data_IF_800907748074
#
_entry.id   IF_800907748074
#
_cell.length_a   1.000
_cell.length_b   1.000
_cell.length_c   1.000
_cell.angle_alpha   90.00
_cell.angle_beta   90.00
_cell.angle_gamma   90.00
#
_symmetry.space_group_name_H-M   'P 1'
#
loop_
_entity.id
_entity.type
_entity.pdbx_description
1 polymer ?
#
# COMPACT_ATOMS: atom_id res chain seq x y z
N UNK A 1 -22.83 10.57 4.83
CA UNK A 1 -21.29 11.12 5.25
C UNK A 1 -20.46 10.22 5.71
N UNK A 2 -19.67 9.93 5.22
CA UNK A 2 -18.55 8.50 5.68
C UNK A 2 -17.70 8.91 6.84
N UNK A 3 -18.12 10.20 7.20
CA UNK A 3 -17.52 10.60 8.91
C UNK A 3 -15.92 10.77 8.71
N UNK A 4 -15.29 10.52 7.35
CA UNK A 4 -14.12 10.94 7.20
C UNK A 4 -13.76 12.54 7.14
N UNK A 5 -12.73 12.75 7.52
CA UNK A 5 -11.85 14.16 7.14
C UNK A 5 -10.57 14.14 6.63
N UNK A 6 -10.52 14.65 5.20
CA UNK A 6 -9.49 14.41 4.70
C UNK A 6 -8.43 15.93 4.35
N UNK A 7 -7.19 15.95 5.30
CA UNK A 7 -6.59 16.97 5.55
C UNK A 7 -5.90 17.12 4.02
N UNK A 8 -5.89 18.09 3.45
CA UNK A 8 -5.00 18.80 2.16
C UNK A 8 -3.98 19.20 2.65
N UNK A 9 -2.52 19.10 2.28
CA UNK A 9 -1.67 19.66 2.74
C UNK A 9 -1.14 21.08 1.99
N UNK A 10 -2.26 21.88 1.71
CA UNK A 10 -1.99 23.28 1.80
C UNK A 10 -3.21 23.94 2.32
N UNK A 11 -3.12 25.22 1.98
CA UNK A 11 -4.09 26.24 2.39
C UNK A 11 -5.37 26.27 1.34
N UNK A 12 -5.23 26.20 0.14
CA UNK A 12 -6.51 26.11 -0.25
C UNK A 12 -6.38 24.28 -1.08
N UNK A 13 -7.65 23.65 -0.81
CA UNK A 13 -7.62 22.34 -1.82
C UNK A 13 -8.38 22.30 -3.13
N UNK A 14 -7.60 22.08 -4.18
CA UNK A 14 -7.87 22.20 -5.22
C UNK A 14 -9.42 21.47 -5.82
N UNK A 15 -10.11 22.16 -6.61
CA UNK A 15 -11.28 22.28 -7.03
C UNK A 15 -11.86 20.71 -7.35
N UNK A 16 -10.73 20.05 -8.28
CA UNK A 16 -11.05 18.76 -8.32
C UNK A 16 -10.80 17.88 -7.05
N UNK A 17 -9.81 17.63 -6.44
CA UNK A 17 -9.97 17.06 -5.20
C UNK A 17 -11.17 17.48 -4.82
N UNK A 18 -11.48 18.51 -4.10
CA UNK A 18 -13.00 18.73 -3.43
C UNK A 18 -14.27 17.72 -4.15
N UNK A 19 -14.30 18.39 -5.86
CA UNK A 19 -15.51 17.67 -6.54
C UNK A 19 -15.00 15.70 -6.14
N UNK A 20 -14.09 15.60 -6.17
CA UNK A 20 -14.08 13.39 -6.13
C UNK A 20 -14.41 13.82 -4.81
N UNK A 21 -13.56 14.20 -3.36
CA UNK A 21 -14.00 13.92 -2.13
C UNK A 21 -15.93 13.96 -1.68
N UNK A 22 -16.02 15.21 -2.14
CA UNK A 22 -17.70 15.29 -2.46
C UNK A 22 -18.62 13.96 -2.84
N UNK A 23 -18.29 13.38 -3.82
CA UNK A 23 -18.54 12.25 -4.68
C UNK A 23 -18.65 11.10 -3.58
N UNK A 24 -17.42 10.93 -2.62
CA UNK A 24 -17.15 10.10 -1.96
C UNK A 24 -17.84 9.98 -0.84
N UNK A 25 -18.07 11.37 0.00
CA UNK A 25 -19.14 11.62 0.95
C UNK A 25 -17.80 12.10 1.54
N UNK A 26 -16.35 12.89 1.72
CA UNK A 26 -15.64 12.58 2.43
C UNK A 26 -15.44 14.38 2.34
N UNK A 27 -14.83 14.87 3.36
CA UNK A 27 -14.90 16.51 3.85
C UNK A 27 -13.69 17.06 3.53
N UNK A 28 -13.24 18.05 3.06
CA UNK A 28 -11.88 18.20 2.77
C UNK A 28 -11.22 19.57 3.27
N UNK A 29 -10.53 19.80 4.55
CA UNK A 29 -10.22 21.03 5.39
C UNK A 29 -8.64 20.74 4.75
N UNK A 30 -8.62 22.13 5.05
CA UNK A 30 -6.53 22.63 5.10
C UNK A 30 -6.03 21.97 6.02
N UNK A 31 -4.58 21.77 6.11
CA UNK A 31 -3.99 20.81 7.09
C UNK A 31 -3.59 22.35 7.65
N UNK A 32 -3.56 22.19 9.17
CA UNK A 32 -3.62 23.23 10.11
C UNK A 32 -2.49 22.95 10.69
N UNK A 33 -1.32 23.46 11.32
CA UNK A 33 0.52 22.71 11.75
C UNK A 33 0.09 22.03 12.72
N UNK A 34 -1.05 22.17 13.31
CA UNK A 34 -1.61 20.79 14.72
C UNK A 34 -2.90 20.54 14.19
N UNK A 35 -2.56 18.85 13.82
CA UNK A 35 -4.52 18.36 13.51
C UNK A 35 -5.08 18.92 14.91
N UNK A 36 -6.16 18.95 14.94
CA UNK A 36 -6.84 19.46 16.71
C UNK A 36 -7.13 17.95 16.84
N UNK A 37 -7.77 17.89 18.08
CA UNK A 37 -8.30 16.67 18.88
C UNK A 37 -9.40 16.50 17.87
N UNK A 38 -8.81 15.73 16.87
CA UNK A 38 -9.55 15.61 16.10
C UNK A 38 -10.54 13.90 16.54
N UNK A 39 -12.02 14.15 17.03
CA UNK A 39 -12.47 12.80 17.83
C UNK A 39 -13.48 11.79 15.99
N UNK A 40 -13.01 12.42 14.83
CA UNK A 40 -13.62 11.90 13.73
C UNK A 40 -11.96 10.81 13.45
N UNK A 41 -12.69 9.81 12.03
CA UNK A 41 -10.98 9.65 11.56
C UNK A 41 -10.89 10.17 10.57
N UNK A 42 -9.13 10.80 10.36
CA UNK A 42 -9.14 11.58 9.25
C UNK A 42 -7.63 10.95 8.57
N UNK A 43 -7.66 11.53 7.24
CA UNK A 43 -6.24 10.97 6.19
C UNK A 43 -5.50 12.23 5.71
N UNK A 44 -4.29 11.71 5.58
CA UNK A 44 -3.70 13.56 5.58
C UNK A 44 -3.34 12.87 3.86
N UNK A 45 -3.85 14.17 2.84
CA UNK A 45 -4.20 14.19 0.91
C UNK A 45 -3.27 14.93 0.57
N UNK A 46 -2.32 14.63 -0.20
CA UNK A 46 -1.36 15.70 -1.42
C UNK A 46 -0.16 15.50 -1.63
N UNK A 47 0.59 15.92 -1.65
CA UNK A 47 1.68 16.34 -2.48
C UNK A 47 2.57 14.80 -1.68
N UNK A 48 3.35 13.93 -2.37
CA UNK A 48 4.19 12.77 -1.13
C UNK A 48 5.57 13.18 -0.92
N UNK A 49 5.85 13.12 0.18
CA UNK A 49 7.36 13.52 0.93
C UNK A 49 7.65 12.84 2.01
N UNK A 50 8.87 12.43 2.35
CA UNK A 50 8.78 11.67 3.41
C UNK A 50 8.13 12.24 4.82
N UNK A 51 8.01 13.38 4.59
CA UNK A 51 7.90 14.58 6.04
C UNK A 51 6.16 14.42 6.38
N UNK A 52 5.80 14.34 4.65
CA UNK A 52 3.95 14.67 4.91
C UNK A 52 3.33 12.48 4.83
N UNK A 53 4.16 11.62 4.36
CA UNK A 53 4.01 10.47 4.25
C UNK A 53 3.97 9.77 5.51
N UNK A 54 5.01 10.15 6.51
CA UNK A 54 5.40 10.26 8.50
C UNK A 54 3.99 10.72 9.29
N UNK A 55 3.61 12.06 8.76
CA UNK A 55 2.59 12.52 9.49
C UNK A 55 1.21 11.65 9.16
N UNK A 56 0.88 11.67 7.66
CA UNK A 56 -0.12 10.28 7.56
C UNK A 56 -0.79 8.93 8.31
N UNK A 57 0.98 8.72 8.51
CA UNK A 57 1.34 7.31 9.22
C UNK A 57 1.19 7.45 10.67
N UNK A 58 1.33 8.90 11.43
CA UNK A 58 0.81 8.96 12.48
C UNK A 58 0.10 9.55 12.93
N UNK A 59 -0.61 9.01 14.54
CA UNK A 59 -1.81 9.67 14.82
C UNK A 59 -1.77 11.10 14.83
N UNK A 60 -3.25 11.70 14.74
CA UNK A 60 -4.12 10.86 14.79
C UNK A 60 -4.98 10.49 13.23
N UNK A 61 -3.98 10.85 12.17
CA UNK A 61 -4.55 10.25 10.87
C UNK A 61 -4.30 9.34 11.04
N UNK A 62 -5.32 8.54 9.74
CA UNK A 62 -5.30 6.82 9.56
C UNK A 62 -4.59 6.41 7.77
N UNK A 63 -4.10 7.62 7.57
CA UNK A 63 -2.98 7.40 6.26
C UNK A 63 -2.74 8.34 5.43
N UNK A 64 -1.72 8.27 4.51
CA UNK A 64 -1.50 9.05 3.76
C UNK A 64 -2.04 8.80 2.16
N UNK A 65 -2.55 9.55 1.36
CA UNK A 65 -3.07 9.62 0.33
C UNK A 65 -2.36 10.57 -0.89
N UNK A 66 -1.33 9.70 -1.33
CA UNK A 66 -0.67 10.84 -2.66
C UNK A 66 -1.70 11.11 -3.20
N UNK A 67 -1.80 12.55 -3.94
CA UNK A 67 -2.45 13.58 -4.84
C UNK A 67 -1.85 14.54 -5.45
N UNK A 68 -1.53 14.77 -6.77
CA UNK A 68 -0.71 15.36 -7.51
C UNK A 68 -2.14 16.39 -8.41
N UNK A 69 -1.54 17.97 -8.71
CA UNK A 69 -2.80 18.27 -9.03
C UNK A 69 -2.98 17.65 -11.11
N UNK A 70 -1.71 17.18 -11.47
CA UNK A 70 -1.64 16.71 -12.71
C UNK A 70 -2.24 15.17 -12.57
N UNK A 71 -2.55 14.10 -11.98
CA UNK A 71 -2.75 12.96 -11.46
C UNK A 71 -4.51 13.02 -11.97
N UNK A 72 -4.54 12.58 -13.04
CA UNK A 72 -6.03 12.16 -13.24
C UNK A 72 -6.86 11.01 -12.88
N UNK A 73 -5.84 10.25 -12.09
CA UNK A 73 -6.01 9.26 -10.75
C UNK A 73 -7.08 9.99 -9.67
N UNK A 74 -8.18 8.95 -9.85
CA UNK A 74 -9.27 8.92 -8.82
C UNK A 74 -8.41 8.78 -7.80
N UNK A 75 -9.10 9.26 -6.52
CA UNK A 75 -8.46 9.31 -4.94
C UNK A 75 -9.30 8.01 -4.79
N UNK A 76 -8.51 6.80 -4.05
CA UNK A 76 -8.74 5.16 -3.92
C UNK A 76 -9.42 5.23 -2.71
N UNK A 77 -10.71 4.71 -3.36
CA UNK A 77 -12.25 4.66 -2.43
C UNK A 77 -12.20 3.36 -0.63
N UNK A 78 -10.86 2.47 -1.40
CA UNK A 78 -11.05 1.32 -0.63
C UNK A 78 -9.52 2.40 0.58
N UNK A 79 -9.23 2.58 0.37
CA UNK A 79 -8.09 3.67 1.55
C UNK A 79 -9.12 4.54 2.41
N UNK A 80 -9.85 5.64 1.55
CA UNK A 80 -10.95 5.99 2.67
C UNK A 80 -11.92 5.28 3.52
N UNK A 81 -12.28 4.52 2.96
CA UNK A 81 -13.27 3.30 3.62
C UNK A 81 -12.35 2.81 4.49
N UNK A 82 -10.94 2.05 4.52
CA UNK A 82 -10.69 1.61 5.18
C UNK A 82 -10.15 2.61 6.60
N UNK A 83 -9.76 3.97 6.13
CA UNK A 83 -9.84 4.68 7.29
C UNK A 83 -11.02 5.25 8.05
N UNK A 84 -12.36 5.29 7.34
CA UNK A 84 -13.24 5.12 7.86
C UNK A 84 -13.73 4.03 9.31
N UNK A 85 -13.07 3.16 9.18
CA UNK A 85 -13.44 1.77 9.83
C UNK A 85 -12.16 1.68 10.63
N UNK A 86 -11.43 2.71 11.03
CA UNK A 86 -10.01 3.00 12.23
C UNK A 86 -9.05 2.09 11.72
N UNK A 87 -9.00 1.54 10.37
CA UNK A 87 -8.08 1.32 9.66
C UNK A 87 -6.83 1.81 9.13
N UNK A 88 -5.16 1.61 8.65
CA UNK A 88 -4.70 2.01 8.52
C UNK A 88 -4.36 1.62 6.79
N UNK A 89 -3.83 3.23 6.47
CA UNK A 89 -3.46 2.99 4.74
C UNK A 89 -2.66 4.09 4.40
N UNK A 90 -2.22 3.81 3.12
CA UNK A 90 -1.27 4.28 2.29
C UNK A 90 -1.80 4.46 1.27
N UNK A 91 -1.73 5.14 0.08
CA UNK A 91 -1.40 5.16 -1.13
C UNK A 91 -0.48 6.13 -1.53
N UNK A 92 0.15 5.72 -2.96
CA UNK A 92 1.60 6.21 -3.47
C UNK A 92 1.75 6.05 -5.00
N UNK A 93 1.91 6.87 -5.47
CA UNK A 93 2.57 6.62 -7.04
C UNK A 93 2.94 5.43 -6.75
N UNK A 94 3.82 4.94 -8.26
CA UNK A 94 5.02 3.61 -7.86
C UNK A 94 6.56 4.54 -7.58
N UNK A 95 6.88 5.82 -8.38
CA UNK A 95 7.85 6.51 -8.05
C UNK A 95 8.18 6.54 -6.32
N UNK A 96 7.30 7.25 -5.50
CA UNK A 96 7.23 7.40 -4.58
C UNK A 96 7.24 6.06 -3.78
N UNK A 97 6.20 5.38 -4.03
CA UNK A 97 6.80 3.86 -3.42
C UNK A 97 8.03 3.62 -3.28
N UNK A 98 8.59 3.24 -4.48
CA UNK A 98 10.01 2.76 -4.40
C UNK A 98 10.96 3.71 -3.52
N UNK A 99 10.77 4.94 -3.65
CA UNK A 99 11.90 5.71 -2.59
C UNK A 99 11.91 5.58 -1.25
N UNK A 100 10.86 4.53 -1.08
CA UNK A 100 9.79 5.15 0.65
C UNK A 100 10.36 3.74 1.05
N UNK A 101 10.86 3.54 2.42
CA UNK A 101 10.89 2.40 3.01
C UNK A 101 9.29 2.20 3.73
N UNK A 102 8.52 1.31 2.85
CA UNK A 102 6.80 1.35 2.86
C UNK A 102 6.78 0.77 4.21
N UNK A 103 7.12 -0.87 4.14
CA UNK A 103 7.56 -1.65 4.87
C UNK A 103 7.69 -1.71 6.37
N UNK A 104 8.63 -0.57 6.48
CA UNK A 104 9.05 -0.55 7.67
C UNK A 104 7.88 0.40 8.63
N UNK A 105 7.88 1.95 7.80
CA UNK A 105 7.61 2.93 8.47
C UNK A 105 5.47 2.49 8.47
N UNK A 106 5.43 1.46 7.75
CA UNK A 106 3.36 1.39 8.06
C UNK A 106 3.72 0.27 8.58
N UNK A 107 4.86 -0.84 8.89
CA UNK A 107 4.92 -1.87 10.04
C UNK A 107 4.43 -0.76 11.59
N UNK A 108 5.48 0.00 11.79
CA UNK A 108 6.10 1.17 13.05
C UNK A 108 4.23 1.66 13.19
N UNK A 109 4.26 2.02 12.16
CA UNK A 109 2.31 2.74 12.09
C UNK A 109 1.27 2.00 12.65
N UNK A 110 1.14 0.63 12.42
CA UNK A 110 0.41 -0.40 12.77
C UNK A 110 0.96 -0.84 14.36
N UNK A 111 1.90 -1.15 14.84
CA UNK A 111 2.13 -1.27 16.20
C UNK A 111 1.57 -0.18 16.76
N UNK A 112 2.20 1.14 16.81
CA UNK A 112 1.56 2.16 17.68
C UNK A 112 0.02 2.09 17.40
N UNK A 113 -0.51 1.81 16.74
CA UNK A 113 -2.21 1.57 16.85
C UNK A 113 -2.95 0.56 17.31
N UNK A 114 -2.34 -0.55 16.83
CA UNK A 114 -2.53 -1.92 17.45
C UNK A 114 -2.09 -2.96 17.80
N UNK A 115 -1.23 -2.33 19.67
CA UNK A 115 -0.32 -2.89 20.11
C UNK A 115 -0.25 -4.01 20.25
N UNK A 116 -1.76 -4.59 20.35
CA UNK A 116 -1.53 -6.47 19.95
C UNK A 116 -1.21 -7.23 18.37
N UNK A 117 -0.76 -6.08 17.87
CA UNK A 117 -0.16 -6.92 16.60
C UNK A 117 0.78 -7.39 16.72
N UNK A 118 1.70 -7.51 17.83
CA UNK A 118 3.28 -7.45 18.01
C UNK A 118 3.52 -8.82 17.75
N UNK A 119 2.99 -10.12 18.27
CA UNK A 119 3.32 -11.25 17.68
C UNK A 119 3.24 -12.19 16.27
N UNK A 120 2.28 -10.94 15.65
CA UNK A 120 2.58 -11.20 14.32
C UNK A 120 2.96 -10.28 12.92
N UNK A 121 3.62 -8.88 13.91
CA UNK A 121 4.20 -7.93 13.52
C UNK A 121 5.30 -8.07 12.08
N UNK A 122 5.89 -9.15 12.66
CA UNK A 122 7.61 -9.69 11.53
C UNK A 122 7.13 -10.26 10.27
N UNK A 123 5.74 -10.75 10.42
CA UNK A 123 5.40 -11.41 9.40
C UNK A 123 4.58 -10.49 8.44
N UNK A 124 3.57 -9.61 8.99
CA UNK A 124 3.29 -8.21 8.49
C UNK A 124 4.06 -7.67 7.86
N UNK A 125 5.62 -7.27 8.15
CA UNK A 125 6.40 -6.42 7.59
C UNK A 125 6.85 -7.24 6.42
N UNK A 126 7.57 -8.03 6.17
CA UNK A 126 8.40 -9.03 5.57
C UNK A 126 7.08 -9.38 4.45
N UNK A 127 6.07 -9.85 4.46
CA UNK A 127 4.81 -10.03 3.67
C UNK A 127 4.89 -8.94 3.10
N UNK A 128 4.74 -7.64 3.75
CA UNK A 128 4.38 -6.19 2.78
C UNK A 128 5.40 -6.10 1.97
N UNK A 129 6.25 -5.83 2.28
CA UNK A 129 7.85 -5.85 1.72
C UNK A 129 7.38 -6.41 0.57
N UNK A 130 7.52 -7.72 0.38
CA UNK A 130 7.29 -8.49 -0.82
C UNK A 130 6.16 -8.21 -2.23
N UNK A 131 4.82 -7.85 -0.98
CA UNK A 131 4.04 -7.29 -1.96
C UNK A 131 4.20 -6.57 -2.48
N UNK A 132 4.63 -5.07 -1.53
CA UNK A 132 4.72 -3.98 -2.79
C UNK A 132 5.38 -3.95 -3.31
N UNK A 133 7.04 -4.97 -3.25
CA UNK A 133 7.84 -5.28 -4.40
C UNK A 133 7.39 -5.70 -5.45
N UNK A 134 6.64 -6.36 -5.47
CA UNK A 134 5.44 -7.17 -6.64
C UNK A 134 5.02 -5.82 -7.25
N UNK A 135 4.18 -5.08 -6.19
CA UNK A 135 3.04 -4.39 -7.03
C UNK A 135 3.82 -3.24 -7.69
N UNK A 136 5.14 -3.31 -7.74
CA UNK A 136 5.60 -1.94 -7.82
C UNK A 136 6.40 -2.53 -9.08
N UNK A 137 7.50 -3.98 -9.04
CA UNK A 137 8.25 -4.53 -10.21
C UNK A 137 7.49 -4.83 -11.33
N UNK A 138 6.89 -5.90 -10.82
CA UNK A 138 5.72 -6.82 -12.07
C UNK A 138 4.38 -5.81 -12.13
N UNK A 139 3.94 -5.43 -11.03
CA UNK A 139 2.63 -4.77 -11.42
C UNK A 139 2.92 -3.19 -12.59
N UNK A 140 2.97 -2.22 -11.62
CA UNK A 140 3.13 -1.40 -12.16
C UNK A 140 4.22 -0.48 -13.05
N UNK A 141 5.41 -1.48 -12.88
CA UNK A 141 6.25 -1.11 -13.98
C UNK A 141 6.50 -2.36 -14.84
N UNK A 142 5.61 -3.27 -15.08
CA UNK A 142 5.42 -4.73 -15.58
C UNK A 142 7.13 -4.89 -16.26
N UNK A 143 7.30 -5.10 -15.01
CA UNK A 143 8.80 -5.85 -15.44
C UNK A 143 9.00 -7.37 -15.08
N UNK A 144 9.29 -8.26 -16.30
CA UNK A 144 9.75 -9.34 -16.33
C UNK A 144 10.29 -10.13 -15.31
N UNK A 145 9.81 -11.36 -14.76
CA UNK A 145 10.79 -12.03 -13.57
C UNK A 145 11.84 -12.62 -13.98
N UNK A 146 12.12 -13.07 -15.21
CA UNK A 146 13.34 -13.79 -15.34
C UNK A 146 14.77 -12.94 -16.06
N UNK A 147 14.30 -11.36 -15.38
CA UNK A 147 15.64 -10.72 -15.77
C UNK A 147 16.67 -10.99 -14.90
N UNK A 148 16.30 -11.48 -13.66
CA UNK A 148 17.71 -11.87 -12.19
C UNK A 148 18.74 -13.20 -12.20
N UNK A 149 18.96 -13.55 -13.40
CA UNK A 149 19.49 -15.14 -12.64
C UNK A 149 21.28 -14.95 -13.30
N UNK A 150 22.05 -13.47 -13.58
CA UNK A 150 23.26 -13.16 -13.32
C UNK A 150 23.40 -12.21 -13.80
N UNK A 151 24.40 -12.04 -13.79
CA UNK A 151 25.50 -10.35 -13.58
C UNK A 151 24.86 -9.18 -14.35
N UNK A 152 24.71 -9.91 -15.38
CA UNK A 152 24.19 -8.90 -16.54
C UNK A 152 23.08 -8.55 -16.46
N UNK A 153 22.03 -9.60 -16.53
CA UNK A 153 20.86 -9.89 -16.44
C UNK A 153 20.27 -8.63 -15.38
N UNK A 154 20.79 -8.77 -13.60
CA UNK A 154 20.90 -7.49 -12.79
C UNK A 154 21.27 -6.30 -13.36
N UNK A 155 22.13 -6.03 -14.09
CA UNK A 155 22.42 -4.54 -15.13
C UNK A 155 21.47 -4.25 -15.80
N UNK A 156 20.69 -5.37 -17.03
CA UNK A 156 19.45 -4.72 -17.39
C UNK A 156 18.74 -5.05 -16.24
N UNK A 157 18.09 -5.55 -15.19
CA UNK A 157 16.48 -5.17 -14.49
C UNK A 157 17.16 -4.35 -13.70
N UNK A 158 18.05 -3.47 -13.29
CA UNK A 158 18.30 -2.14 -12.50
C UNK A 158 18.29 -1.04 -14.19
N UNK A 159 18.82 -0.99 -15.23
CA UNK A 159 18.38 -0.36 -16.29
C UNK A 159 17.03 -0.11 -16.66
N UNK A 160 16.65 -0.80 -16.99
CA UNK A 160 14.87 -1.15 -17.18
C UNK A 160 14.01 -0.80 -15.67
N UNK A 161 14.66 -1.17 -14.49
CA UNK A 161 13.42 0.07 -13.34
C UNK A 161 13.88 1.03 -13.60
N UNK A 162 15.25 1.66 -13.75
CA UNK A 162 15.15 3.22 -13.77
C UNK A 162 14.35 3.76 -15.29
N UNK A 163 14.88 3.19 -16.37
CA UNK A 163 13.94 3.74 -17.37
C UNK A 163 12.22 4.18 -16.92
N UNK A 164 11.94 2.75 -16.54
CA UNK A 164 10.45 3.10 -16.48
C UNK A 164 9.92 3.37 -15.50
N UNK A 165 10.51 4.30 -14.15
CA UNK A 165 10.36 5.02 -13.59
C UNK A 165 10.49 6.25 -14.06
N UNK A 166 11.28 6.35 -14.62
CA UNK A 166 10.86 7.81 -15.83
C UNK A 166 9.69 7.79 -16.56
N UNK A 167 9.35 6.66 -17.15
CA UNK A 167 8.11 6.89 -17.74
C UNK A 167 6.81 7.23 -16.91
N UNK A 168 6.09 8.25 -17.11
CA UNK A 168 5.04 8.75 -15.98
C UNK A 168 3.61 7.61 -16.49
N UNK A 169 3.44 7.15 -17.14
CA UNK A 169 2.30 5.94 -17.81
C UNK A 169 2.36 4.96 -16.98
N UNK A 170 3.72 4.67 -16.03
CA UNK A 170 4.18 3.51 -15.58
C UNK A 170 4.26 4.07 -13.83
N UNK A 171 5.43 5.31 -13.78
CA UNK A 171 5.77 5.76 -12.69
C UNK A 171 4.81 6.46 -11.97
N UNK A 172 3.23 6.89 -12.40
CA UNK A 172 2.81 8.08 -11.45
C UNK A 172 1.48 6.44 -11.69
N UNK A 173 1.61 5.26 -11.54
CA UNK A 173 0.61 4.29 -11.42
C UNK A 173 0.95 4.62 -10.05
N UNK A 174 -0.60 3.91 -8.96
CA UNK A 174 -0.37 3.72 -7.85
C UNK A 174 -0.59 2.48 -7.24
N UNK A 175 0.20 2.54 -5.70
CA UNK A 175 0.17 1.45 -4.89
C UNK A 175 -0.60 1.89 -4.00
N UNK A 176 -1.66 1.01 -3.39
CA UNK A 176 -2.27 1.02 -2.41
C UNK A 176 -2.23 0.22 -1.66
N UNK A 177 -1.85 0.81 0.07
CA UNK A 177 -2.19 -0.30 1.35
C UNK A 177 -3.33 -0.37 1.98
N UNK A 178 -4.06 -1.01 2.66
CA UNK A 178 -5.03 -1.19 2.99
C UNK A 178 -4.75 -2.26 4.60
N UNK A 179 -4.89 -1.41 6.00
CA UNK A 179 -5.20 -2.53 6.89
C UNK A 179 -5.78 -2.39 7.71
N UNK A 180 -7.08 -3.64 7.98
CA UNK A 180 -8.10 -3.31 8.65
C UNK A 180 -8.17 -4.50 9.90
N UNK A 181 -7.98 -3.99 11.13
CA UNK A 181 -7.88 -5.09 12.35
C UNK A 181 -9.02 -5.79 12.33
N UNK A 182 -8.76 -7.52 12.35
CA UNK A 182 -9.67 -8.29 12.46
C UNK A 182 -9.38 -8.87 13.91
N UNK A 183 -11.19 -8.61 14.76
CA UNK A 183 -11.11 -9.24 16.09
C UNK A 183 -9.53 -7.88 16.90
N UNK A 184 -9.63 -8.69 18.10
CA UNK A 184 -7.86 -7.61 18.93
C UNK A 184 -6.68 -7.84 18.39
N UNK A 185 -6.22 -9.13 17.76
CA UNK A 185 -4.92 -10.03 17.43
C UNK A 185 -5.10 -10.01 15.85
N UNK A 186 -5.73 -9.85 15.08
CA UNK A 186 -5.51 -10.11 13.51
C UNK A 186 -5.51 -8.77 12.55
N UNK A 187 -4.87 -9.22 11.50
CA UNK A 187 -5.17 -7.92 10.55
C UNK A 187 -5.30 -8.09 9.37
N UNK A 188 -6.33 -7.88 8.39
CA UNK A 188 -6.38 -8.09 6.69
C UNK A 188 -5.87 -6.88 6.22
N UNK A 189 -4.42 -6.83 5.85
CA UNK A 189 -3.59 -6.67 5.05
C UNK A 189 -3.75 -6.51 3.41
N UNK A 190 -3.93 -5.43 2.59
CA UNK A 190 -3.97 -5.79 0.87
C UNK A 190 -3.10 -4.88 0.11
N UNK A 191 -2.48 -4.97 -0.83
CA UNK A 191 -1.20 -4.40 -1.37
C UNK A 191 -2.39 -4.58 -2.60
N UNK A 192 -2.62 -3.00 -3.36
CA UNK A 192 -3.33 -3.30 -5.09
C UNK A 192 -2.32 -2.65 -5.64
N UNK A 193 -2.07 -2.64 -6.78
CA UNK A 193 -1.44 -2.12 -8.25
C UNK A 193 -2.39 -1.84 -8.89
N UNK A 194 -1.78 -1.29 -10.07
CA UNK A 194 -2.43 -0.56 -11.33
C UNK A 194 -1.32 -1.47 -12.95
N UNK A 195 -1.03 -2.67 -12.49
CA UNK A 195 -0.14 -2.87 -13.79
C UNK A 195 -1.56 -4.13 -14.11
N UNK A 196 -0.57 -4.62 -15.00
CA UNK A 196 -1.61 -6.43 -15.90
C UNK A 196 -2.41 -6.73 -15.23
N UNK A 197 -2.26 -7.31 -13.86
CA UNK A 197 -2.76 -8.18 -13.16
C UNK A 197 -2.02 -9.78 -13.21
N UNK A 198 -1.90 -10.75 -12.26
CA UNK A 198 -1.34 -11.72 -13.17
C UNK A 198 -2.81 -13.10 -12.12
N UNK A 199 -2.69 -14.24 -12.38
CA UNK A 199 -3.40 -15.11 -12.13
C UNK A 199 -2.55 -16.51 -11.22
N UNK A 200 -3.31 -15.78 -9.77
CA UNK A 200 -2.82 -16.53 -8.95
C UNK A 200 -2.23 -17.86 -9.13
N UNK A 201 -3.72 -18.27 -9.44
CA UNK A 201 -3.85 -20.03 -9.91
C UNK A 201 -2.54 -20.80 -10.97
N UNK A 202 -2.07 -20.06 -12.07
CA UNK A 202 -0.74 -20.20 -12.59
C UNK A 202 0.46 -19.54 -12.04
N UNK A 203 0.65 -18.60 -11.00
CA UNK A 203 1.83 -18.55 -10.39
C UNK A 203 2.20 -19.85 -9.57
N UNK A 204 1.06 -20.73 -8.36
CA UNK A 204 1.18 -21.37 -7.41
C UNK A 204 1.21 -22.78 -8.24
N UNK A 205 1.33 -22.57 -9.41
CA UNK A 205 1.55 -24.10 -10.14
C UNK A 205 2.95 -23.90 -10.68
N UNK A 206 3.85 -22.61 -10.56
CA UNK A 206 4.94 -23.04 -10.54
C UNK A 206 5.83 -23.57 -9.70
N UNK A 207 6.45 -24.79 -10.05
CA UNK A 207 7.03 -25.45 -8.83
C UNK A 207 8.09 -24.98 -8.20
N UNK A 208 8.46 -24.60 -6.95
CA UNK A 208 9.55 -24.01 -6.38
C UNK A 208 10.86 -24.67 -6.24
N UNK A 209 10.54 -25.52 -7.56
CA UNK A 209 12.36 -25.73 -7.84
C UNK A 209 12.57 -25.46 -9.37
N UNK A 210 12.06 -24.51 -9.64
CA UNK A 210 12.84 -24.18 -11.07
C UNK A 210 13.58 -23.27 -10.02
N UNK A 211 14.82 -22.76 -10.49
CA UNK A 211 15.74 -21.63 -10.33
C UNK A 211 15.70 -20.34 -10.63
N UNK A 212 14.22 -19.98 -10.94
CA UNK A 212 14.22 -18.84 -11.05
C UNK A 212 13.60 -18.30 -9.83
N UNK A 213 14.64 -16.99 -9.67
CA UNK A 213 14.01 -16.07 -8.20
C UNK A 213 12.66 -15.69 -8.23
N UNK A 214 11.94 -15.52 -9.05
CA UNK A 214 10.29 -15.12 -9.17
C UNK A 214 9.57 -16.14 -9.05
N UNK A 215 9.17 -16.10 -7.89
CA UNK A 215 7.63 -16.66 -7.23
C UNK A 215 8.02 -16.76 -5.34
N UNK A 216 9.37 -16.81 -5.06
CA UNK A 216 9.71 -16.73 -3.56
C UNK A 216 8.75 -15.92 -2.87
N UNK A 217 8.87 -14.60 -3.27
CA UNK A 217 8.15 -13.66 -2.91
C UNK A 217 7.08 -14.26 -2.27
N UNK A 218 6.17 -14.61 -3.33
CA UNK A 218 5.22 -15.00 -3.10
C UNK A 218 4.36 -16.28 -2.43
N UNK A 219 5.49 -17.22 -2.41
CA UNK A 219 5.99 -18.60 -1.43
C UNK A 219 5.97 -18.28 0.08
N UNK A 220 6.72 -16.86 0.04
CA UNK A 220 6.71 -16.60 1.67
C UNK A 220 5.85 -15.77 2.26
N UNK A 221 5.31 -15.11 1.29
CA UNK A 221 3.76 -14.78 1.58
C UNK A 221 3.34 -15.29 2.16
N UNK A 222 2.88 -16.81 1.54
CA UNK A 222 1.98 -17.74 1.80
C UNK A 222 2.00 -18.53 3.02
N UNK A 223 3.94 -18.69 3.82
CA UNK A 223 4.23 -19.41 4.20
C UNK A 223 3.96 -18.21 6.02
N UNK A 224 3.53 -17.41 5.87
CA UNK A 224 3.57 -15.79 6.74
C UNK A 224 2.23 -15.46 7.38
N UNK A 225 1.37 -15.64 6.12
CA UNK A 225 -0.02 -15.20 6.22
C UNK A 225 -0.98 -16.73 6.15
N UNK A 226 -2.17 -16.36 7.35
CA UNK A 226 -3.21 -17.45 7.54
C UNK A 226 -3.67 -17.54 6.07
N UNK A 227 -4.41 -16.67 5.80
CA UNK A 227 -4.89 -16.70 4.05
C UNK A 227 -4.46 -15.66 3.52
N UNK A 228 -4.64 -16.26 1.89
CA UNK A 228 -4.48 -15.18 0.83
C UNK A 228 -5.12 -15.26 -0.28
N UNK A 229 -5.24 -13.92 -0.57
CA UNK A 229 -6.38 -13.99 -1.97
C UNK A 229 -6.11 -13.01 -3.20
N UNK A 230 -6.59 -13.35 -4.16
CA UNK A 230 -6.40 -12.20 -5.02
C UNK A 230 -7.54 -11.83 -5.87
N UNK A 231 -7.80 -10.57 -6.23
CA UNK A 231 -9.35 -9.77 -6.52
C UNK A 231 -8.65 -8.96 -7.69
N UNK A 232 -9.70 -7.94 -8.13
CA UNK A 232 -9.30 -7.16 -9.29
C UNK A 232 -8.47 -7.67 -10.71
N UNK A 233 -8.93 -8.82 -10.79
CA UNK A 233 -8.16 -9.38 -12.17
C UNK A 233 -6.39 -9.30 -11.69
N UNK A 234 -6.49 -9.86 -10.67
CA UNK A 234 -4.76 -9.87 -10.16
C UNK A 234 -3.94 -8.87 -9.56
N UNK A 235 -5.01 -7.94 -9.31
CA UNK A 235 -4.11 -6.13 -8.84
C UNK A 235 -4.19 -6.07 -7.39
N UNK A 236 -5.10 -7.03 -7.14
CA UNK A 236 -4.83 -6.83 -5.32
C UNK A 236 -4.81 -8.01 -5.06
N UNK A 237 -3.68 -8.43 -3.89
CA UNK A 237 -3.29 -9.22 -2.92
C UNK A 237 -3.61 -8.79 -1.44
N UNK A 238 -4.88 -9.90 -0.94
CA UNK A 238 -5.09 -9.54 0.34
C UNK A 238 -4.58 -10.23 1.24
N UNK A 239 -3.97 -10.54 2.19
CA UNK A 239 -3.52 -11.76 3.22
C UNK A 239 -3.95 -11.01 4.33
N UNK A 240 -4.63 -12.33 4.93
CA UNK A 240 -5.40 -12.17 6.72
C UNK A 240 -3.84 -12.95 7.53
N UNK A 241 -3.70 -12.39 8.64
CA UNK A 241 -2.93 -12.65 9.82
C UNK A 241 -3.58 -12.85 10.96
N UNK A 242 -3.75 -14.06 11.36
CA UNK A 242 -4.02 -14.37 12.33
C UNK A 242 -2.97 -14.77 13.81
N UNK A 243 -3.00 -14.83 14.57
CA UNK A 243 -2.17 -15.25 15.42
C UNK A 243 -2.36 -16.76 15.64
N UNK A 244 -1.99 -17.48 15.56
CA UNK A 244 -2.27 -19.53 15.78
C UNK A 244 -2.49 -19.47 17.40
N UNK A 245 -4.22 -19.90 17.24
CA UNK A 245 -4.37 -20.24 18.52
C UNK A 245 -3.53 -21.31 19.24
N UNK A 246 -2.62 -20.59 20.07
CA UNK A 246 -1.94 -21.51 21.39
C UNK A 246 -2.73 -22.16 22.03
N UNK A 247 -3.48 -23.93 21.87
CA UNK A 247 -4.52 -23.96 23.15
C UNK A 247 -3.90 -24.68 24.31
N UNK A 248 -4.44 -23.84 25.05
CA UNK A 248 -4.13 -23.40 26.73
C UNK A 248 -4.02 -25.57 27.27
#
# INVERSE_FOLDING_TARGET
MTGLIAFYDDMVPPTRLVAQMDELGVRVEPVIECLPTISVPCVVVGRANPAKIRQGLTVPSHGFVEWNPGDHQPVPQACLDCASRGGLTLALNTRMAYQTDIAQQFTEALLVRFPKLEAILGDIELSLAEAVANAIIHGNLGIGSKMRSDFAGFALFQATLLERLEDPDRADRRVEITALPVGDTGLKLSVTDQGDGYDIDTEMRKSPRAEAKSGRGLGLIRQLASDIQVAAGGRTLTMDFTPAITAR
#
